data_IF_580439203276
#
_entry.id   IF_580439203276
#
_cell.length_a   1.000
_cell.length_b   1.000
_cell.length_c   1.000
_cell.angle_alpha   90.00
_cell.angle_beta   90.00
_cell.angle_gamma   90.00
#
_symmetry.space_group_name_H-M   'P 1'
#
loop_
_entity.id
_entity.type
_entity.pdbx_description
1 polymer ?
#
# COMPACT_ATOMS: atom_id res chain seq x y z
N UNK A 1 -32.82 29.04 -49.61
CA UNK A 1 -30.99 29.55 -49.23
C UNK A 1 -31.09 29.39 -48.23
N UNK A 2 -31.47 30.44 -47.09
CA UNK A 2 -31.56 30.66 -45.85
C UNK A 2 -31.99 29.48 -44.61
N UNK A 3 -32.73 28.98 -44.96
CA UNK A 3 -33.03 27.71 -44.49
C UNK A 3 -31.99 26.65 -44.15
N UNK A 4 -31.82 26.38 -45.33
CA UNK A 4 -30.44 24.96 -45.80
C UNK A 4 -29.30 25.79 -45.11
N UNK A 5 -28.87 27.31 -45.22
CA UNK A 5 -27.40 27.51 -44.19
C UNK A 5 -28.12 27.09 -43.04
N UNK A 6 -29.25 27.53 -42.70
CA UNK A 6 -29.18 27.43 -41.21
C UNK A 6 -28.93 25.88 -40.21
N UNK A 7 -29.78 24.78 -41.47
CA UNK A 7 -29.82 23.57 -41.00
C UNK A 7 -27.98 23.12 -40.75
N UNK A 8 -26.98 23.72 -41.97
CA UNK A 8 -25.94 23.02 -42.36
C UNK A 8 -24.99 23.41 -41.17
N UNK A 9 -25.56 24.97 -40.78
CA UNK A 9 -24.78 25.62 -39.33
C UNK A 9 -25.29 24.70 -38.28
N UNK A 10 -26.51 24.00 -37.61
CA UNK A 10 -26.97 23.57 -36.74
C UNK A 10 -26.10 22.42 -36.69
N UNK A 11 -26.39 21.85 -37.88
CA UNK A 11 -25.61 20.22 -37.38
C UNK A 11 -23.98 20.50 -37.41
N UNK A 12 -23.35 21.48 -38.40
CA UNK A 12 -22.02 21.85 -37.63
C UNK A 12 -21.62 21.77 -36.48
N UNK A 13 -22.67 22.76 -35.58
CA UNK A 13 -22.50 22.95 -34.34
C UNK A 13 -22.68 21.73 -33.30
N UNK A 14 -23.52 20.74 -33.96
CA UNK A 14 -23.79 19.64 -33.18
C UNK A 14 -22.64 18.44 -33.51
N UNK A 15 -22.04 18.61 -34.25
CA UNK A 15 -21.20 17.68 -34.55
C UNK A 15 -19.44 18.26 -33.90
N UNK A 16 -19.55 19.42 -33.59
CA UNK A 16 -18.45 19.94 -32.62
C UNK A 16 -18.83 19.73 -31.47
N UNK A 17 -19.90 20.08 -30.60
CA UNK A 17 -19.63 19.75 -29.29
C UNK A 17 -19.17 18.56 -28.88
N UNK A 18 -20.50 17.27 -30.17
CA UNK A 18 -19.74 15.84 -29.61
C UNK A 18 -18.55 15.23 -29.70
N UNK A 19 -17.47 16.52 -30.37
CA UNK A 19 -15.51 15.96 -30.00
C UNK A 19 -15.57 16.66 -29.11
N UNK A 20 -16.06 17.41 -28.12
CA UNK A 20 -15.53 18.41 -26.96
C UNK A 20 -15.51 16.88 -25.85
N UNK A 21 -16.57 16.58 -25.85
CA UNK A 21 -16.94 15.57 -24.89
C UNK A 21 -15.70 14.52 -24.48
N UNK A 22 -15.30 14.30 -26.04
CA UNK A 22 -14.46 13.02 -26.08
C UNK A 22 -13.24 13.47 -25.78
N UNK A 23 -12.83 14.32 -26.16
CA UNK A 23 -11.37 15.27 -25.83
C UNK A 23 -11.35 15.42 -23.99
N UNK A 24 -12.12 15.87 -23.73
CA UNK A 24 -12.56 15.81 -22.04
C UNK A 24 -11.97 14.52 -21.46
N UNK A 25 -13.06 13.61 -22.13
CA UNK A 25 -12.99 12.27 -21.33
C UNK A 25 -11.64 11.52 -21.32
N UNK A 26 -10.61 11.36 -22.79
CA UNK A 26 -9.76 11.00 -22.69
C UNK A 26 -8.17 11.91 -22.08
N UNK A 27 -8.80 13.11 -21.75
CA UNK A 27 -7.97 13.75 -21.06
C UNK A 27 -7.85 13.19 -19.43
N UNK A 28 -9.30 13.39 -18.72
CA UNK A 28 -9.20 12.64 -17.95
C UNK A 28 -8.82 11.68 -17.28
N UNK A 29 -8.81 10.32 -18.53
CA UNK A 29 -7.81 9.18 -17.85
C UNK A 29 -6.73 9.04 -18.38
N UNK A 30 -6.00 10.07 -18.81
CA UNK A 30 -4.78 10.41 -18.80
C UNK A 30 -4.19 10.85 -17.32
N UNK A 31 -4.65 12.02 -16.89
CA UNK A 31 -4.51 12.46 -15.21
C UNK A 31 -4.63 11.31 -14.54
N UNK A 32 -6.14 10.55 -14.40
CA UNK A 32 -6.12 9.25 -13.92
C UNK A 32 -5.03 8.48 -13.85
N UNK A 33 -4.43 7.82 -14.97
CA UNK A 33 -3.26 6.82 -14.70
C UNK A 33 -2.08 7.51 -14.59
N UNK A 34 -1.78 9.41 -14.58
CA UNK A 34 -0.53 9.66 -14.19
C UNK A 34 -0.74 9.92 -12.39
N UNK A 35 -2.44 10.12 -12.18
CA UNK A 35 -2.27 10.56 -10.81
C UNK A 35 -1.54 8.48 -9.96
N UNK A 36 -2.15 7.30 -10.63
CA UNK A 36 -1.98 6.14 -9.92
C UNK A 36 -0.22 5.99 -9.94
N UNK A 37 0.32 6.78 -10.79
CA UNK A 37 1.61 6.14 -11.64
C UNK A 37 2.56 7.38 -10.69
N UNK A 38 2.30 8.51 -9.57
CA UNK A 38 2.59 9.24 -9.10
C UNK A 38 2.38 8.86 -7.56
N UNK A 39 1.24 8.54 -7.39
CA UNK A 39 0.60 8.34 -6.37
C UNK A 39 1.24 6.73 -5.55
N UNK A 40 1.77 6.06 -6.93
CA UNK A 40 2.08 4.80 -6.48
C UNK A 40 4.68 4.73 -6.05
N UNK A 41 4.59 6.27 -6.51
CA UNK A 41 6.07 6.51 -6.76
C UNK A 41 5.72 7.10 -5.58
N UNK A 42 5.27 7.91 -4.65
CA UNK A 42 4.85 8.38 -3.37
C UNK A 42 4.90 7.59 -2.35
N UNK A 43 4.00 6.62 -2.38
CA UNK A 43 3.54 5.45 -1.60
C UNK A 43 5.35 4.44 -1.25
N UNK A 44 6.02 4.08 -2.58
CA UNK A 44 7.06 3.28 -2.51
C UNK A 44 8.37 4.08 -1.65
N UNK A 45 8.38 5.15 -2.05
CA UNK A 45 9.16 6.54 -1.25
C UNK A 45 8.90 6.39 0.04
N UNK A 46 7.30 6.13 0.43
CA UNK A 46 7.73 6.41 1.87
C UNK A 46 7.83 4.80 3.21
N UNK A 47 7.63 3.92 2.03
CA UNK A 47 7.98 2.38 2.12
C UNK A 47 9.50 2.58 2.32
N UNK A 48 10.06 3.04 1.62
CA UNK A 48 11.22 3.04 1.66
C UNK A 48 11.98 4.06 2.33
N UNK A 49 11.90 4.71 2.76
CA UNK A 49 11.93 5.49 3.69
C UNK A 49 11.79 5.46 5.08
N UNK A 50 10.47 4.41 5.34
CA UNK A 50 10.86 3.89 6.85
C UNK A 50 11.49 2.41 6.72
N UNK A 51 11.41 2.10 6.05
CA UNK A 51 12.69 0.69 5.80
C UNK A 51 14.35 0.98 5.71
N UNK A 52 14.54 1.63 5.31
CA UNK A 52 15.80 2.64 5.18
C UNK A 52 16.54 3.02 6.79
N UNK A 53 15.30 3.59 7.47
CA UNK A 53 15.42 3.65 8.41
C UNK A 53 16.98 3.09 9.47
N UNK A 54 17.40 3.98 10.33
CA UNK A 54 18.51 3.69 11.37
C UNK A 54 17.88 2.83 12.43
N UNK A 55 18.51 2.02 12.95
CA UNK A 55 17.93 1.87 14.48
C UNK A 55 16.41 0.79 14.43
N UNK A 56 15.56 0.20 15.51
CA UNK A 56 15.09 -0.14 15.78
C UNK A 56 13.85 0.50 15.45
N UNK A 57 13.65 1.93 15.68
CA UNK A 57 12.26 2.76 15.09
C UNK A 57 12.64 3.09 13.57
N UNK A 58 11.38 2.98 13.05
CA UNK A 58 11.78 2.76 11.56
C UNK A 58 10.52 3.74 11.47
N UNK A 59 10.41 5.03 11.81
CA UNK A 59 9.24 6.42 11.59
C UNK A 59 9.03 6.45 10.48
N UNK A 60 7.72 7.30 9.88
CA UNK A 60 7.56 8.21 8.84
C UNK A 60 8.01 9.13 8.60
N UNK A 61 8.30 9.48 7.20
CA UNK A 61 8.78 10.80 7.00
C UNK A 61 8.11 12.07 7.68
N UNK A 62 8.39 13.32 8.36
CA UNK A 62 7.22 13.88 8.89
C UNK A 62 6.87 15.15 7.76
N UNK A 63 7.85 14.75 6.50
CA UNK A 63 7.36 15.68 5.43
C UNK A 63 7.81 15.17 3.98
N UNK A 64 7.25 15.85 2.89
CA UNK A 64 7.53 15.01 1.53
C UNK A 64 8.73 15.77 1.34
N UNK A 65 9.96 16.86 1.51
CA UNK A 65 10.89 16.80 1.42
C UNK A 65 11.80 15.97 1.69
N UNK A 66 11.27 15.51 3.18
CA UNK A 66 12.10 14.12 3.40
C UNK A 66 12.28 13.12 2.37
N UNK A 67 11.75 13.08 1.90
CA UNK A 67 11.79 11.86 0.59
C UNK A 67 12.80 12.34 -0.02
N UNK A 68 13.21 13.37 -0.77
CA UNK A 68 14.11 13.95 -1.38
C UNK A 68 15.53 13.64 -0.71
N UNK A 69 15.42 13.83 0.36
CA UNK A 69 17.02 14.00 1.06
C UNK A 69 16.93 13.74 2.08
N UNK A 70 17.03 12.22 2.82
CA UNK A 70 16.66 11.97 4.51
C UNK A 70 17.76 12.66 5.21
N UNK A 71 16.96 13.08 6.25
CA UNK A 71 18.22 14.09 7.08
C UNK A 71 18.61 12.86 8.32
N UNK A 72 18.10 11.90 8.07
CA UNK A 72 18.77 10.87 9.43
C UNK A 72 20.30 10.40 8.86
N UNK A 73 20.55 10.81 7.58
CA UNK A 73 21.59 10.11 7.32
C UNK A 73 22.69 11.37 7.14
N UNK A 74 24.21 10.97 7.28
CA UNK A 74 25.44 12.26 6.96
C UNK A 74 25.56 11.91 5.62
N UNK A 75 24.98 11.08 4.43
CA UNK A 75 25.11 11.03 3.08
C UNK A 75 23.87 11.10 2.68
N UNK A 76 23.69 11.90 1.13
CA UNK A 76 22.60 12.28 0.84
C UNK A 76 21.90 10.86 0.52
N UNK A 77 20.27 10.17 1.13
CA UNK A 77 19.88 9.07 0.95
C UNK A 77 18.49 9.92 0.46
N UNK A 78 18.36 9.30 -0.99
CA UNK A 78 17.21 9.97 -1.72
C UNK A 78 16.15 8.64 -1.77
N UNK A 79 14.93 9.08 -1.63
CA UNK A 79 13.63 8.04 -1.43
C UNK A 79 12.45 8.51 -2.87
N UNK A 80 13.07 9.69 -3.36
CA UNK A 80 12.06 9.91 -4.17
C UNK A 80 13.22 10.89 -5.47
N UNK A 81 12.58 10.87 -6.08
CA UNK A 81 13.61 11.47 -7.29
C UNK A 81 13.39 13.16 -7.32
N UNK A 82 12.17 13.28 -7.20
CA UNK A 82 11.57 14.98 -7.06
C UNK A 82 9.87 15.12 -6.60
N UNK A 83 9.29 15.73 -6.07
CA UNK A 83 8.18 15.87 -5.66
C UNK A 83 7.51 16.47 -7.02
N UNK A 84 6.32 15.13 -7.21
CA UNK A 84 5.26 15.73 -8.33
C UNK A 84 4.26 16.27 -8.21
N UNK A 85 3.92 17.23 -8.86
CA UNK A 85 2.37 18.08 -8.44
C UNK A 85 1.32 16.47 -8.71
N UNK A 86 0.08 17.04 -8.56
CA UNK A 86 -0.80 16.58 -8.38
C UNK A 86 -1.45 16.42 -9.70
N UNK A 87 -1.73 15.27 -10.52
CA UNK A 87 -2.35 15.83 -11.91
C UNK A 87 -3.09 15.74 -12.45
N UNK A 88 -4.52 15.85 -10.73
CA UNK A 88 -5.68 16.07 -10.63
C UNK A 88 -5.98 17.97 -10.79
N UNK A 89 -5.05 18.19 -10.02
CA UNK A 89 -5.34 19.77 -9.47
C UNK A 89 -3.91 20.64 -10.34
N UNK A 90 -2.81 20.14 -11.29
CA UNK A 90 -2.35 20.51 -11.40
C UNK A 90 -1.23 21.10 -10.52
N UNK A 91 -1.19 21.01 -8.94
CA UNK A 91 -0.69 21.86 -8.11
C UNK A 91 0.44 20.94 -6.97
N UNK A 92 1.58 21.40 -6.73
CA UNK A 92 2.40 20.68 -5.95
C UNK A 92 2.21 20.11 -4.75
N UNK A 93 0.97 20.49 -4.21
CA UNK A 93 0.28 20.02 -2.65
C UNK A 93 -0.76 18.79 -2.43
N UNK A 94 -0.02 17.71 -1.91
CA UNK A 94 -0.92 16.58 -1.85
C UNK A 94 -1.73 16.49 -1.05
N UNK A 95 -3.16 15.77 -0.48
CA UNK A 95 -3.69 15.38 0.81
C UNK A 95 -2.82 14.66 1.28
N UNK A 96 -2.24 14.89 2.72
CA UNK A 96 -1.66 13.99 3.80
C UNK A 96 -1.83 13.09 4.78
N UNK A 97 -2.18 11.89 4.96
CA UNK A 97 -2.20 10.70 5.65
C UNK A 97 -1.02 10.60 6.66
N UNK A 98 -1.44 11.06 8.11
CA UNK A 98 -0.68 11.10 9.24
C UNK A 98 -1.23 10.05 9.87
N UNK A 99 0.07 9.16 10.98
CA UNK A 99 -0.50 8.57 12.07
C UNK A 99 -0.47 9.08 13.11
N UNK A 100 -0.24 8.77 13.83
CA UNK A 100 -0.48 8.81 15.61
C UNK A 100 1.01 9.85 16.29
N UNK A 101 2.00 9.67 15.62
CA UNK A 101 3.14 10.39 15.53
C UNK A 101 3.47 11.47 14.78
N UNK A 102 2.51 11.49 14.19
CA UNK A 102 2.75 13.04 13.06
C UNK A 102 3.48 12.80 11.59
N UNK A 103 3.82 11.15 11.55
CA UNK A 103 4.63 10.56 10.55
C UNK A 103 3.45 10.72 9.58
N UNK A 104 3.95 10.67 7.56
CA UNK A 104 3.53 10.76 6.61
C UNK A 104 3.48 9.41 6.78
N UNK A 105 2.01 8.36 6.42
CA UNK A 105 2.05 7.24 5.76
C UNK A 105 1.19 6.97 4.56
N UNK A 106 1.29 8.08 4.35
CA UNK A 106 0.36 8.32 2.91
C UNK A 106 -0.08 9.71 1.68
N UNK A 107 -0.28 9.12 0.73
CA UNK A 107 -1.23 10.92 0.04
C UNK A 107 -2.24 10.25 -0.63
N UNK A 108 -3.07 11.49 -0.88
CA UNK A 108 -4.12 11.31 -1.97
C UNK A 108 -4.18 12.82 -2.72
N UNK A 109 -5.03 12.22 -3.34
CA UNK A 109 -4.72 13.85 -4.39
C UNK A 109 -5.94 14.44 -3.94
N UNK A 110 -6.08 16.04 -4.03
CA UNK A 110 -6.96 16.98 -3.42
C UNK A 110 -8.03 17.68 -4.66
N UNK A 111 -7.76 16.87 -5.87
CA UNK A 111 -8.51 16.75 -6.98
C UNK A 111 -10.23 16.45 -6.72
N UNK A 112 -10.87 17.06 -7.05
CA UNK A 112 -12.67 17.18 -6.75
C UNK A 112 -13.12 16.74 -7.70
N UNK A 113 -14.44 15.27 -7.57
CA UNK A 113 -14.67 15.07 -8.69
C UNK A 113 -15.14 13.30 -8.66
N UNK A 114 -15.64 12.50 -9.52
CA UNK A 114 -15.57 11.16 -9.20
C UNK A 114 -14.48 10.60 -10.42
N UNK A 115 -13.88 9.63 -9.86
CA UNK A 115 -13.09 8.73 -11.49
C UNK A 115 -13.67 7.92 -12.09
N UNK A 116 -13.35 8.19 -13.68
CA UNK A 116 -13.74 7.67 -14.41
C UNK A 116 -13.12 6.01 -14.26
N UNK A 117 -12.32 5.65 -13.67
CA UNK A 117 -11.77 4.18 -13.26
C UNK A 117 -12.50 3.85 -12.35
N UNK A 118 -12.99 2.76 -12.63
CA UNK A 118 -13.73 1.53 -11.81
C UNK A 118 -13.67 0.32 -11.44
N UNK A 119 -12.58 0.10 -12.39
CA UNK A 119 -12.07 -1.24 -12.17
C UNK A 119 -10.62 -1.54 -12.82
N UNK A 120 -10.10 -2.97 -12.62
CA UNK A 120 -8.81 -3.02 -13.38
C UNK A 120 -7.76 -2.30 -12.44
N UNK A 121 -7.89 -2.41 -11.10
CA UNK A 121 -6.81 -1.80 -10.29
C UNK A 121 -5.87 -3.11 -9.65
N UNK A 122 -4.92 -2.74 -9.12
CA UNK A 122 -4.30 -3.94 -8.62
C UNK A 122 -4.46 -4.19 -7.14
N UNK A 123 -3.85 -5.03 -6.40
CA UNK A 123 -4.19 -5.76 -5.43
C UNK A 123 -3.51 -4.49 -4.26
N UNK A 124 -2.89 -3.57 -4.51
CA UNK A 124 -2.13 -2.63 -4.18
C UNK A 124 -3.58 -1.03 -3.78
N UNK A 125 -4.23 -1.47 -4.59
CA UNK A 125 -4.33 -0.29 -4.79
C UNK A 125 -6.58 -0.99 -4.58
N UNK A 126 -6.62 -1.57 -3.87
CA UNK A 126 -7.82 -1.92 -2.95
C UNK A 126 -8.52 -1.20 -2.19
N UNK A 127 -9.67 -0.95 -2.41
CA UNK A 127 -10.65 0.22 -2.22
C UNK A 127 -10.90 1.14 -3.00
N UNK A 128 -9.87 1.70 -4.23
CA UNK A 128 -10.56 2.63 -5.12
C UNK A 128 -11.27 2.37 -6.10
N UNK A 129 -12.05 1.44 -5.96
CA UNK A 129 -13.25 0.65 -6.97
C UNK A 129 -14.11 1.35 -6.38
N UNK A 130 -14.92 1.49 -4.93
CA UNK A 130 -15.34 2.38 -4.54
C UNK A 130 -15.72 3.76 -4.35
N UNK A 131 -14.48 4.03 -4.40
CA UNK A 131 -14.04 5.70 -4.72
C UNK A 131 -15.04 6.79 -5.51
N UNK A 132 -15.95 7.46 -4.66
CA UNK A 132 -16.47 8.50 -4.86
C UNK A 132 -16.06 9.66 -5.30
N UNK A 133 -14.60 10.13 -4.98
CA UNK A 133 -13.81 10.79 -5.25
C UNK A 133 -12.52 10.83 -5.68
N UNK A 134 -11.71 11.42 -6.21
CA UNK A 134 -9.86 11.48 -6.26
C UNK A 134 -9.25 11.09 -4.77
N UNK A 135 -9.68 11.99 -4.02
CA UNK A 135 -9.52 12.03 -2.69
C UNK A 135 -9.48 10.89 -1.54
N UNK A 136 -10.52 9.62 -2.40
CA UNK A 136 -10.73 8.59 -1.44
C UNK A 136 -9.38 7.59 -2.33
N UNK A 137 -8.71 7.98 -3.46
CA UNK A 137 -7.51 7.18 -3.64
C UNK A 137 -6.44 7.32 -2.86
N UNK A 138 -6.25 6.70 -1.54
CA UNK A 138 -5.29 6.85 -0.35
C UNK A 138 -4.13 5.81 -0.96
N UNK A 139 -2.84 6.69 -1.42
CA UNK A 139 -1.50 5.79 -1.54
C UNK A 139 -1.02 6.05 -0.28
N UNK A 140 -1.43 5.01 0.30
CA UNK A 140 -0.60 4.58 1.77
C UNK A 140 0.22 3.58 1.47
N UNK A 141 1.52 3.54 2.27
CA UNK A 141 2.77 2.86 2.44
C UNK A 141 2.07 1.53 3.31
N UNK A 142 2.22 0.63 2.95
CA UNK A 142 2.18 -1.16 3.20
C UNK A 142 3.10 -1.21 5.00
N UNK A 143 1.80 -1.01 5.83
CA UNK A 143 2.31 -1.11 7.12
C UNK A 143 3.36 -2.69 7.32
N UNK A 144 4.47 -2.56 7.51
CA UNK A 144 5.17 -3.34 8.61
C UNK A 144 4.41 -4.12 9.25
N UNK A 145 3.53 -5.06 9.04
CA UNK A 145 3.34 -5.92 10.31
C UNK A 145 4.32 -5.92 11.51
N UNK A 146 4.26 -5.50 12.05
CA UNK A 146 5.53 -5.64 13.60
C UNK A 146 5.12 -7.09 13.88
N UNK A 147 5.79 -8.12 13.77
CA UNK A 147 5.99 -9.64 14.25
C UNK A 147 4.96 -9.09 15.43
N UNK A 148 3.51 -10.29 15.53
CA UNK A 148 2.88 -9.86 17.17
C UNK A 148 3.55 -10.38 18.13
N UNK A 149 4.04 -9.23 18.84
CA UNK A 149 4.65 -9.78 20.19
C UNK A 149 4.07 -10.98 20.77
N UNK A 150 4.11 -12.65 20.07
CA UNK A 150 3.96 -13.81 20.71
C UNK A 150 2.92 -13.53 21.87
N UNK A 151 1.87 -13.27 22.11
CA UNK A 151 1.57 -12.96 23.15
C UNK A 151 1.10 -14.50 23.85
N UNK A 152 2.77 -14.78 24.32
CA UNK A 152 3.03 -16.15 25.14
C UNK A 152 2.55 -15.99 26.21
N UNK A 153 0.64 -16.03 26.61
CA UNK A 153 0.17 -16.79 27.31
C UNK A 153 -0.71 -18.09 26.57
N UNK A 154 0.11 -18.98 25.87
CA UNK A 154 0.13 -20.36 26.11
C UNK A 154 0.04 -20.98 27.63
N UNK A 155 -0.86 -20.75 28.28
CA UNK A 155 -1.83 -21.17 29.74
C UNK A 155 -1.31 -22.51 29.60
N UNK A 156 0.11 -22.83 30.28
CA UNK A 156 0.36 -24.66 30.37
C UNK A 156 -0.48 -25.04 31.72
N UNK A 157 -1.89 -25.24 31.41
CA UNK A 157 -2.30 -26.27 32.02
C UNK A 157 -1.69 -27.78 32.42
N UNK A 158 -1.44 -27.68 33.62
CA UNK A 158 -0.74 -28.96 34.27
C UNK A 158 -1.38 -29.85 33.77
N UNK A 159 -1.00 -30.93 32.92
CA UNK A 159 -1.62 -32.32 32.04
C UNK A 159 -1.68 -32.82 33.88
N UNK A 160 -2.44 -33.23 34.18
CA UNK A 160 -2.57 -34.20 35.55
C UNK A 160 -2.61 -35.58 34.80
N UNK A 161 -1.41 -36.24 35.54
CA UNK A 161 -1.08 -37.50 35.68
C UNK A 161 -1.43 -38.96 34.71
N UNK A 162 -0.96 -39.31 33.88
CA UNK A 162 -0.50 -40.45 33.70
C UNK A 162 0.34 -41.28 33.72
N UNK A 163 0.38 -41.96 35.13
CA UNK A 163 0.40 -42.83 35.73
C UNK A 163 1.25 -44.31 34.25
N UNK A 164 2.69 -44.01 34.68
CA UNK A 164 3.39 -44.85 33.71
C UNK A 164 2.73 -46.33 34.02
N UNK A 165 2.78 -47.11 33.13
CA UNK A 165 2.75 -48.75 34.01
C UNK A 165 4.03 -49.32 34.46
N UNK A 166 4.49 -49.49 35.36
CA UNK A 166 5.43 -50.27 36.26
C UNK A 166 6.05 -51.02 34.93
N UNK A 167 7.42 -51.63 34.52
CA UNK A 167 7.98 -52.39 33.96
C UNK A 167 7.54 -53.44 34.90
N UNK A 168 7.65 -55.09 34.37
CA UNK A 168 7.43 -56.13 35.20
C UNK A 168 8.63 -56.80 35.07
N UNK A 169 9.03 -57.47 36.10
CA UNK A 169 10.11 -57.81 35.95
C UNK A 169 10.65 -59.27 35.33
N UNK A 170 11.44 -58.99 34.69
CA UNK A 170 11.72 -60.76 34.11
C UNK A 170 12.40 -61.64 34.93
N UNK A 171 11.92 -62.97 34.89
CA UNK A 171 12.46 -64.00 35.64
C UNK A 171 14.38 -64.18 35.13
N UNK A 172 14.88 -64.02 36.70
CA UNK A 172 16.08 -64.75 36.39
C UNK A 172 16.13 -65.77 35.93
N UNK A 173 16.62 -66.48 34.75
CA UNK A 173 17.50 -68.15 34.48
C UNK A 173 18.42 -67.96 34.71
N UNK A 174 18.88 -69.13 35.36
CA UNK A 174 20.02 -69.63 36.48
C UNK A 174 20.28 -70.85 35.05
N UNK A 175 21.75 -70.80 35.46
CA UNK A 175 22.40 -71.79 35.30
C UNK A 175 22.72 -72.42 34.07
N UNK A 176 24.41 -72.68 34.04
CA UNK A 176 24.91 -72.92 32.66
C UNK A 176 26.61 -72.73 32.72
N UNK A 177 27.41 -72.83 33.93
CA UNK A 177 29.07 -73.14 33.82
C UNK A 177 28.68 -74.44 32.96
N UNK A 178 30.37 -75.41 32.85
CA UNK A 178 31.67 -74.93 32.55
C UNK A 178 32.09 -75.44 31.26
N UNK A 179 33.07 -75.23 31.35
CA UNK A 179 34.41 -76.08 31.01
C UNK A 179 34.95 -76.29 29.65
N UNK A 180 36.34 -76.11 29.42
CA UNK A 180 38.02 -76.43 29.47
C UNK A 180 37.86 -77.32 28.22
N UNK A 181 38.44 -76.56 27.22
CA UNK A 181 39.78 -76.93 27.25
C UNK A 181 40.53 -76.00 25.73
#
# INVERSE_FOLDING_TARGET
MLLALLFILAALATGMAAVGTVWTTVAQREKEAELLFVGEQYRRAIESYQQRGPGSEKPYPPSLEALLQDPRFPMPVRHLRRLYPDPMTGRPEWGLVRDAQGGIVGVHSLGEGAPIKTAGFTAIQEGFESASSYRDWVFKARQLEKPAAETGDARREPAQGQSMPRPRPVPATVGGTPEAR
#
